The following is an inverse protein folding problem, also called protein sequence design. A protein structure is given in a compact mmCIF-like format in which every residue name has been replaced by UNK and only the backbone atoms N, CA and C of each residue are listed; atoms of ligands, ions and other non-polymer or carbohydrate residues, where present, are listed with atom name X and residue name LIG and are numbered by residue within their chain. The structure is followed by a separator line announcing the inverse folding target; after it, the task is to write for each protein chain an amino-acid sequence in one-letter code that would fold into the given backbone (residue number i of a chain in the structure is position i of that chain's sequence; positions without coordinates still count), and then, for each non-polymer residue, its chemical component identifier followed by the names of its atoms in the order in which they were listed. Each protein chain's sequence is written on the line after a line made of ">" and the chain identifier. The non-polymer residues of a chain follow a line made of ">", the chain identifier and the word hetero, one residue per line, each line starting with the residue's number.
data_IF_974426062983
#
_entry.id   IF_974426062983
#
_cell.length_a   1.000
_cell.length_b   1.000
_cell.length_c   1.000
_cell.angle_alpha   90.00
_cell.angle_beta   90.00
_cell.angle_gamma   90.00
#
_symmetry.space_group_name_H-M   'P 1'
#
loop_
_entity.id
_entity.type
_entity.pdbx_description
1 polymer ?
#
# COMPACT_ATOMS: atom_id res chain seq x y z
N UNK A 1 66.79 -1.86 22.74
CA UNK A 1 67.02 -3.11 22.67
C UNK A 1 67.02 -4.01 23.52
N UNK A 2 66.39 -5.43 24.34
CA UNK A 2 65.06 -6.15 22.99
C UNK A 2 64.72 -6.74 24.41
N UNK A 3 63.49 -7.72 24.19
CA UNK A 3 62.24 -7.77 25.05
C UNK A 3 62.74 -9.25 25.50
N UNK A 4 62.13 -9.85 26.36
CA UNK A 4 61.44 -11.17 26.61
C UNK A 4 60.72 -11.00 27.80
N UNK A 5 59.05 -11.22 28.00
CA UNK A 5 58.25 -11.87 29.27
C UNK A 5 57.48 -12.13 28.49
N UNK A 6 57.35 -13.65 28.66
CA UNK A 6 56.29 -14.96 28.69
C UNK A 6 55.70 -15.15 30.34
N UNK A 7 54.39 -14.86 30.24
CA UNK A 7 53.55 -15.09 30.99
C UNK A 7 52.74 -16.78 30.78
N UNK A 8 53.21 -17.37 31.78
CA UNK A 8 52.51 -18.76 31.98
C UNK A 8 51.26 -18.45 32.96
N UNK A 9 50.24 -19.12 32.22
CA UNK A 9 48.75 -19.15 33.14
C UNK A 9 48.88 -20.42 33.87
N UNK A 10 48.54 -20.40 35.81
CA UNK A 10 47.79 -21.75 35.92
C UNK A 10 46.57 -21.21 36.78
N UNK A 11 45.84 -22.20 36.23
CA UNK A 11 44.45 -22.04 36.86
C UNK A 11 44.10 -22.16 38.02
N UNK A 12 43.00 -22.11 38.56
CA UNK A 12 42.00 -23.15 39.88
C UNK A 12 40.55 -22.86 40.05
N UNK A 13 39.91 -23.82 39.85
CA UNK A 13 39.22 -24.10 40.06
C UNK A 13 38.52 -24.50 41.69
N UNK A 14 37.00 -24.05 42.09
CA UNK A 14 36.82 -23.99 42.95
C UNK A 14 34.78 -22.93 42.97
N UNK A 15 33.79 -24.16 43.01
CA UNK A 15 33.36 -24.52 43.64
C UNK A 15 32.20 -24.22 44.43
N UNK A 16 30.83 -25.47 44.01
CA UNK A 16 29.75 -25.79 44.55
C UNK A 16 28.56 -24.01 45.37
N UNK A 17 27.73 -24.27 44.08
CA UNK A 17 26.32 -23.56 44.79
C UNK A 17 25.41 -24.56 45.49
N UNK A 18 24.65 -24.33 46.57
CA UNK A 18 23.70 -25.03 46.93
C UNK A 18 22.48 -24.66 47.11
N UNK A 19 21.69 -25.39 46.76
CA UNK A 19 20.16 -24.90 46.97
C UNK A 19 20.19 -25.36 48.11
N UNK A 20 19.04 -24.79 48.45
CA UNK A 20 17.82 -25.21 49.19
C UNK A 20 16.67 -24.09 49.32
N UNK A 21 15.07 -24.21 49.26
CA UNK A 21 14.27 -23.62 48.96
C UNK A 21 13.40 -22.87 50.15
N UNK A 22 12.30 -21.77 50.24
CA UNK A 22 11.73 -21.40 50.87
C UNK A 22 10.28 -20.56 50.17
N UNK A 23 8.95 -20.64 50.61
CA UNK A 23 8.04 -20.62 50.43
C UNK A 23 7.07 -19.57 50.09
N UNK A 24 6.22 -19.08 49.58
CA UNK A 24 5.08 -18.38 49.31
C UNK A 24 4.86 -16.81 49.71
N UNK A 25 4.59 -16.24 48.61
CA UNK A 25 3.89 -15.24 48.50
C UNK A 25 2.75 -14.86 47.00
N UNK A 26 1.81 -15.13 47.37
CA UNK A 26 0.66 -14.47 46.04
C UNK A 26 0.86 -13.37 46.16
N UNK A 27 1.44 -13.45 45.03
CA UNK A 27 1.61 -11.85 44.48
C UNK A 27 1.19 -11.95 42.43
N UNK A 28 -0.34 -11.28 42.67
CA UNK A 28 -0.57 -11.18 41.45
C UNK A 28 0.37 -10.26 40.55
N UNK A 29 0.71 -10.35 39.00
CA UNK A 29 1.57 -9.20 38.50
C UNK A 29 2.72 -9.78 37.43
N UNK A 30 2.47 -10.58 36.36
CA UNK A 30 2.75 -10.19 35.50
C UNK A 30 2.47 -10.18 34.19
N UNK A 31 0.99 -9.81 33.63
CA UNK A 31 0.59 -10.08 33.05
C UNK A 31 1.18 -8.88 32.02
N UNK A 32 2.19 -9.56 31.24
CA UNK A 32 3.10 -8.06 29.89
C UNK A 32 1.65 -7.58 29.46
N UNK A 33 1.78 -6.14 29.98
CA UNK A 33 0.90 -5.21 29.03
C UNK A 33 1.47 -5.17 27.58
N UNK A 34 0.75 -5.94 27.07
CA UNK A 34 0.66 -5.98 25.15
C UNK A 34 -0.08 -4.46 25.39
N UNK A 35 0.60 -3.17 25.02
CA UNK A 35 -0.41 -2.23 24.53
C UNK A 35 -1.75 -2.56 23.97
N UNK A 36 -3.06 -2.30 24.84
CA UNK A 36 -4.22 -2.43 24.02
C UNK A 36 -4.41 -1.70 23.09
N UNK A 37 -3.86 -2.41 21.54
CA UNK A 37 -4.28 -1.94 20.45
C UNK A 37 -5.98 -1.28 20.12
N UNK A 38 -6.14 -0.48 19.27
CA UNK A 38 -7.22 0.35 18.89
C UNK A 38 -8.42 -0.01 19.35
N UNK A 39 -8.54 -1.71 18.94
CA UNK A 39 -9.67 -2.79 18.72
C UNK A 39 -10.02 -2.94 17.57
N UNK A 40 -9.75 -2.55 16.64
CA UNK A 40 -9.55 -2.33 15.57
C UNK A 40 -10.57 -3.86 14.62
N UNK A 41 -11.19 -3.76 13.97
CA UNK A 41 -11.72 -5.50 13.58
C UNK A 41 -12.36 -5.40 12.02
N UNK A 42 -12.23 -6.43 11.69
CA UNK A 42 -13.08 -6.77 10.44
C UNK A 42 -13.98 -6.11 9.92
N UNK A 43 -14.28 -5.14 8.69
CA UNK A 43 -15.90 -5.19 7.93
C UNK A 43 -16.57 -6.11 7.66
N UNK A 44 -18.02 -5.59 7.36
CA UNK A 44 -18.98 -6.95 7.22
C UNK A 44 -18.01 -7.83 5.79
N UNK A 45 -18.21 -8.88 5.67
CA UNK A 45 -18.00 -9.75 4.37
C UNK A 45 -18.58 -9.00 3.28
N UNK A 46 -20.03 -8.78 3.15
CA UNK A 46 -20.91 -8.76 2.37
C UNK A 46 -20.76 -7.15 1.73
N UNK A 47 -20.37 -6.39 2.65
CA UNK A 47 -19.80 -4.78 2.12
C UNK A 47 -18.51 -4.79 1.32
N UNK A 48 -17.37 -5.58 2.31
CA UNK A 48 -15.93 -5.77 1.42
C UNK A 48 -15.08 -6.95 1.79
N UNK A 49 -14.85 -7.69 1.00
CA UNK A 49 -14.03 -9.09 1.09
C UNK A 49 -12.24 -8.52 2.00
N UNK A 50 -11.91 -7.23 1.35
CA UNK A 50 -10.56 -6.95 1.93
C UNK A 50 -10.26 -7.23 3.38
N UNK A 51 -9.42 -7.41 3.72
CA UNK A 51 -8.73 -7.64 5.06
C UNK A 51 -8.30 -5.77 5.49
N UNK A 52 -9.05 -5.47 7.01
CA UNK A 52 -8.40 -4.91 7.66
C UNK A 52 -6.99 -4.89 8.25
N UNK A 53 -6.27 -3.96 8.00
CA UNK A 53 -5.10 -4.56 8.93
C UNK A 53 -5.39 -4.01 10.77
N UNK A 54 -5.45 -4.50 11.76
CA UNK A 54 -5.64 -3.91 13.00
C UNK A 54 -4.41 -3.22 13.56
N UNK A 55 -3.29 -3.49 12.62
CA UNK A 55 -1.90 -2.84 13.39
C UNK A 55 -1.64 -1.67 12.49
N UNK A 56 -2.42 -1.28 11.20
CA UNK A 56 -1.75 0.05 10.61
C UNK A 56 -1.46 1.08 10.75
N UNK A 57 -0.89 2.16 10.55
CA UNK A 57 -0.38 2.86 10.84
C UNK A 57 -1.47 4.02 11.44
N UNK A 58 -2.52 3.93 11.07
CA UNK A 58 -3.65 4.70 11.39
C UNK A 58 -4.24 4.23 12.68
N UNK A 59 -4.38 2.79 12.91
CA UNK A 59 -4.89 2.03 14.23
C UNK A 59 -4.39 2.25 15.29
N UNK A 60 -2.65 2.50 14.59
CA UNK A 60 -1.78 2.38 15.60
C UNK A 60 -1.79 4.25 16.45
N UNK A 61 -1.97 5.43 15.74
CA UNK A 61 -2.30 6.56 15.59
C UNK A 61 -3.52 6.83 16.61
N UNK A 62 -4.75 6.16 16.61
CA UNK A 62 -6.16 5.64 17.20
C UNK A 62 -5.28 5.53 18.61
N UNK A 63 -4.70 4.60 18.62
CA UNK A 63 -4.34 3.74 19.96
C UNK A 63 -3.13 4.99 20.66
N UNK A 64 -2.69 5.61 19.98
CA UNK A 64 -1.54 6.53 20.39
C UNK A 64 -2.60 7.85 21.12
N UNK A 65 -3.84 8.12 20.55
CA UNK A 65 -4.18 9.38 20.84
C UNK A 65 -5.86 9.24 22.25
N UNK A 66 -5.74 7.97 21.81
CA UNK A 66 -6.73 7.06 23.02
C UNK A 66 -6.00 7.12 24.38
N UNK A 67 -4.83 6.96 24.28
CA UNK A 67 -3.91 7.19 25.32
C UNK A 67 -3.54 8.60 25.84
N UNK A 68 -3.11 9.58 24.81
CA UNK A 68 -3.09 10.69 25.43
C UNK A 68 -4.57 11.24 25.79
N UNK A 69 -5.33 10.75 25.79
CA UNK A 69 -6.45 11.54 25.83
C UNK A 69 -7.37 12.32 25.00
N UNK A 70 -7.00 12.08 24.08
CA UNK A 70 -7.38 13.07 22.69
C UNK A 70 -8.43 12.42 21.96
N UNK A 71 -9.60 11.50 22.76
CA UNK A 71 -10.53 11.67 22.46
C UNK A 71 -11.81 11.28 21.24
N UNK A 72 -11.47 12.81 20.94
CA UNK A 72 -12.22 13.33 19.94
C UNK A 72 -11.20 13.24 18.66
N UNK A 73 -9.94 13.06 18.15
CA UNK A 73 -9.26 13.21 17.21
C UNK A 73 -8.65 11.44 17.12
N UNK A 74 -8.93 10.99 18.32
CA UNK A 74 -9.31 9.46 18.20
C UNK A 74 -10.30 8.89 17.00
N UNK A 75 -11.27 9.22 17.60
CA UNK A 75 -12.75 8.62 17.04
C UNK A 75 -12.42 9.48 15.37
N UNK A 76 -11.73 10.42 14.94
CA UNK A 76 -11.67 10.85 13.66
C UNK A 76 -10.66 9.80 12.65
N UNK A 77 -9.64 9.93 12.77
CA UNK A 77 -8.88 8.66 12.73
C UNK A 77 -9.16 7.30 12.55
N UNK A 78 -9.73 6.89 13.60
CA UNK A 78 -10.80 5.57 13.50
C UNK A 78 -11.24 5.37 12.67
N UNK A 79 -12.21 6.28 11.79
CA UNK A 79 -12.49 6.25 10.76
C UNK A 79 -12.28 6.03 9.52
N UNK A 80 -10.57 6.12 9.46
CA UNK A 80 -9.73 5.56 8.53
C UNK A 80 -9.45 4.18 8.93
N UNK A 81 -9.38 4.17 10.01
CA UNK A 81 -7.90 2.61 10.66
C UNK A 81 -9.15 1.79 10.62
N UNK A 82 -10.66 1.39 11.19
CA UNK A 82 -11.45 0.62 10.53
C UNK A 82 -11.74 0.49 9.02
N UNK A 83 -11.07 0.78 7.76
CA UNK A 83 -11.17 -0.09 6.29
C UNK A 83 -10.13 -0.71 5.76
N UNK A 84 -10.30 -1.14 5.05
CA UNK A 84 -9.55 -2.17 4.70
C UNK A 84 -8.65 -0.93 3.64
N UNK A 85 -7.56 -0.84 3.98
CA UNK A 85 -6.62 -0.48 2.73
C UNK A 85 -5.37 -1.17 2.30
N UNK A 86 -5.15 -0.75 1.25
CA UNK A 86 -3.90 -1.33 0.70
C UNK A 86 -2.41 -1.40 1.61
N UNK A 87 -1.48 -2.67 1.49
CA UNK A 87 -0.51 -2.84 1.55
C UNK A 87 0.41 -2.81 1.00
N UNK A 88 1.20 -1.73 1.38
CA UNK A 88 2.51 -1.43 -0.33
C UNK A 88 3.88 -2.22 0.48
N UNK A 89 3.91 -2.79 -0.47
CA UNK A 89 5.00 -3.62 -0.03
C UNK A 89 6.43 -3.23 -0.61
N UNK A 90 7.26 -2.81 0.26
CA UNK A 90 8.74 -2.40 0.43
C UNK A 90 9.54 -3.01 -0.25
N UNK A 91 10.61 -3.05 -0.61
CA UNK A 91 12.05 -3.55 -1.54
C UNK A 91 12.75 -3.91 -0.52
N UNK A 92 12.34 -4.31 0.73
CA UNK A 92 12.99 -4.79 2.02
C UNK A 92 12.10 -6.29 2.36
N UNK A 93 13.03 -7.44 2.16
CA UNK A 93 12.20 -8.72 2.51
C UNK A 93 10.92 -8.66 1.67
N UNK A 94 10.45 -8.56 0.45
CA UNK A 94 8.98 -8.51 0.11
C UNK A 94 8.07 -9.60 -0.06
N UNK A 95 9.05 -11.12 0.19
CA UNK A 95 8.64 -12.32 0.26
C UNK A 95 7.90 -12.28 1.72
N UNK A 96 8.60 -11.80 2.57
CA UNK A 96 8.08 -11.96 3.87
C UNK A 96 6.87 -11.04 4.82
N UNK A 97 7.23 -9.88 4.10
CA UNK A 97 5.89 -8.80 4.01
C UNK A 97 5.04 -9.62 2.96
N UNK A 98 5.00 -9.66 2.07
CA UNK A 98 3.63 -10.36 1.44
C UNK A 98 3.12 -11.80 1.96
N UNK A 99 4.29 -12.49 2.58
CA UNK A 99 3.53 -13.88 3.30
C UNK A 99 3.06 -13.26 4.88
N UNK A 100 3.46 -12.57 5.33
CA UNK A 100 2.83 -11.65 6.88
C UNK A 100 1.47 -11.27 6.55
N UNK A 101 0.87 -10.11 5.24
CA UNK A 101 -0.37 -10.07 5.00
C UNK A 101 -1.25 -10.63 4.55
N UNK A 102 -0.88 -11.50 3.98
CA UNK A 102 -1.60 -12.59 3.70
C UNK A 102 -1.76 -13.93 4.13
N UNK A 103 -1.27 -14.19 5.32
CA UNK A 103 -1.62 -14.98 6.27
C UNK A 103 -1.96 -14.23 7.30
N UNK A 104 -2.10 -13.22 7.36
CA UNK A 104 -3.10 -12.56 8.40
C UNK A 104 -4.31 -12.09 7.66
N UNK A 105 -4.50 -11.67 6.68
CA UNK A 105 -5.66 -11.65 5.96
C UNK A 105 -6.42 -13.09 6.11
N UNK A 106 -5.46 -13.80 5.52
CA UNK A 106 -6.48 -15.77 5.52
C UNK A 106 -7.13 -15.81 7.01
N UNK A 107 -6.17 -15.84 7.91
CA UNK A 107 -6.65 -16.21 9.30
C UNK A 107 -7.48 -15.14 9.38
N UNK A 108 -8.32 -13.96 9.05
CA UNK A 108 -9.64 -13.27 9.36
C UNK A 108 -10.27 -14.21 7.97
N UNK A 109 -10.61 -14.56 7.35
CA UNK A 109 -11.13 -15.08 6.55
C UNK A 109 -11.21 -13.53 5.32
N UNK A 110 -10.68 -13.14 4.69
CA UNK A 110 -9.97 -12.35 4.50
C UNK A 110 -9.22 -12.19 2.62
N UNK A 111 -9.72 -11.47 1.95
CA UNK A 111 -8.36 -11.09 1.19
C UNK A 111 -7.29 -9.89 0.94
N UNK A 112 -6.27 -10.10 0.80
CA UNK A 112 -5.14 -9.26 1.15
C UNK A 112 -5.06 -7.80 -0.20
N UNK A 113 -5.05 -6.87 0.27
CA UNK A 113 -5.03 -6.23 -0.57
C UNK A 113 -3.27 -5.23 -0.58
N UNK A 114 -2.98 -5.58 -1.92
CA UNK A 114 -1.48 -5.51 -2.04
C UNK A 114 -1.08 -4.18 -3.17
N UNK A 115 -0.31 -3.69 -3.17
CA UNK A 115 0.17 -2.57 -3.93
C UNK A 115 1.89 -2.76 -4.15
N UNK A 116 2.55 -3.43 -5.13
CA UNK A 116 3.48 -2.91 -5.77
C UNK A 116 4.26 -1.81 -6.37
N UNK A 117 4.77 -1.37 -5.88
CA UNK A 117 5.39 0.17 -6.28
C UNK A 117 7.14 -0.11 -6.19
N UNK A 118 7.63 -0.60 -7.06
CA UNK A 118 8.83 -0.82 -7.22
C UNK A 118 10.12 -1.01 -8.76
N UNK A 119 9.02 -0.67 -9.83
CA UNK A 119 9.34 -0.20 -10.65
C UNK A 119 10.69 0.00 -11.32
N UNK A 120 11.96 -0.28 -12.22
CA UNK A 120 13.03 0.97 -12.18
C UNK A 120 12.48 2.26 -12.77
N UNK A 121 13.06 3.01 -12.15
CA UNK A 121 13.05 4.79 -12.92
C UNK A 121 11.81 4.86 -12.22
N UNK A 122 11.81 4.31 -10.69
CA UNK A 122 9.89 5.02 -10.55
C UNK A 122 10.27 6.45 -10.35
N UNK A 123 8.86 7.26 -10.69
CA UNK A 123 8.28 8.49 -10.46
C UNK A 123 9.11 9.20 -11.01
N UNK A 124 10.46 8.85 -11.79
CA UNK A 124 11.54 10.24 -12.68
C UNK A 124 12.29 11.06 -11.81
N UNK A 125 12.35 10.88 -10.69
CA UNK A 125 13.01 11.75 -9.60
C UNK A 125 12.58 12.64 -8.74
N UNK A 126 10.58 12.46 -8.74
CA UNK A 126 9.36 13.22 -8.25
C UNK A 126 10.11 12.85 -6.88
N UNK A 127 8.76 12.97 -5.99
CA UNK A 127 9.17 12.59 -4.64
C UNK A 127 9.05 11.47 -4.05
N UNK A 128 8.18 10.34 -4.94
CA UNK A 128 8.30 9.26 -4.40
C UNK A 128 9.10 8.15 -5.25
N UNK A 129 10.63 8.75 -5.89
CA UNK A 129 11.65 8.74 -6.64
C UNK A 129 11.87 6.98 -5.74
N UNK A 130 12.54 6.29 -6.77
CA UNK A 130 13.01 5.26 -6.12
C UNK A 130 13.08 3.47 -7.20
N UNK A 131 12.71 2.77 -6.81
CA UNK A 131 12.03 1.35 -7.44
C UNK A 131 13.33 0.35 -7.45
N UNK A 132 13.76 -0.62 -8.18
CA UNK A 132 14.61 -1.79 -8.24
C UNK A 132 15.61 -0.54 -8.71
N UNK A 133 17.25 -1.31 -8.72
CA UNK A 133 18.31 -0.60 -9.40
C UNK A 133 17.73 -1.30 -10.99
N UNK A 134 17.43 -2.38 -11.28
CA UNK A 134 17.51 -2.71 -12.56
C UNK A 134 16.45 -3.63 -12.93
N UNK A 135 16.31 -4.47 -14.08
CA UNK A 135 15.23 -5.44 -14.28
C UNK A 135 15.32 -6.32 -13.99
N UNK A 136 16.36 -6.78 -13.96
CA UNK A 136 16.52 -8.40 -13.00
C UNK A 136 16.37 -8.24 -11.40
N UNK A 137 16.42 -6.60 -10.56
CA UNK A 137 16.12 -6.90 -9.62
C UNK A 137 14.42 -7.06 -9.17
N UNK A 138 14.10 -6.24 -10.20
CA UNK A 138 12.51 -6.04 -10.41
C UNK A 138 12.13 -7.28 -10.14
N UNK A 139 12.62 -8.02 -11.18
CA UNK A 139 12.32 -9.72 -11.34
C UNK A 139 11.44 -10.57 -9.95
N UNK A 140 12.97 -9.91 -9.50
CA UNK A 140 13.68 -10.75 -8.37
C UNK A 140 12.94 -10.44 -7.42
N UNK A 141 11.97 -9.19 -7.18
CA UNK A 141 11.39 -8.30 -6.04
C UNK A 141 10.08 -9.28 -6.35
N UNK A 142 9.40 -8.93 -7.92
CA UNK A 142 7.83 -9.90 -7.88
C UNK A 142 8.05 -11.31 -7.66
N UNK A 143 8.99 -11.81 -8.30
CA UNK A 143 8.97 -13.28 -7.48
C UNK A 143 9.27 -13.50 -6.28
N UNK A 144 9.82 -12.95 -5.21
CA UNK A 144 9.60 -12.88 -3.63
C UNK A 144 8.36 -12.64 -3.19
N UNK A 145 7.78 -12.02 -3.90
CA UNK A 145 6.28 -11.27 -3.64
C UNK A 145 5.11 -12.39 -3.79
N UNK A 146 5.74 -12.89 -5.37
CA UNK A 146 4.69 -14.40 -5.76
C UNK A 146 5.06 -15.41 -5.30
N UNK A 147 6.03 -15.87 -4.44
CA UNK A 147 6.26 -16.97 -3.40
C UNK A 147 6.13 -16.49 -2.26
N UNK A 148 5.72 -14.75 -1.37
CA UNK A 148 4.84 -14.67 -0.56
C UNK A 148 3.31 -15.18 -0.32
N UNK A 149 3.36 -14.34 -1.53
CA UNK A 149 1.65 -14.69 -1.75
C UNK A 149 1.41 -16.13 -1.87
N UNK A 150 1.86 -17.00 -2.82
CA UNK A 150 1.47 -18.49 -2.54
C UNK A 150 -0.14 -18.85 -2.92
N UNK A 151 -1.04 -19.59 -2.65
CA UNK A 151 -1.76 -20.16 -2.79
C UNK A 151 -2.99 -19.05 -1.77
N UNK A 152 -2.77 -18.44 -1.10
CA UNK A 152 -3.84 -17.10 -0.24
C UNK A 152 -4.16 -16.47 -1.58
N UNK A 153 -5.64 -16.03 -1.19
CA UNK A 153 -6.28 -14.94 -1.62
C UNK A 153 -5.47 -13.92 -1.25
N UNK A 154 -5.41 -12.81 -2.99
CA UNK A 154 -5.10 -11.21 -3.15
C UNK A 154 -5.34 -10.87 -4.12
N UNK A 155 -5.51 -9.27 -3.52
CA UNK A 155 -5.56 -7.95 -5.19
C UNK A 155 -4.43 -7.59 -4.74
N UNK A 156 -3.44 -7.74 -5.75
CA UNK A 156 -2.68 -6.68 -6.63
C UNK A 156 -2.86 -6.04 -6.84
N UNK A 157 -2.69 -4.64 -6.59
CA UNK A 157 -2.72 -3.52 -7.63
C UNK A 157 -1.18 -3.20 -7.55
N UNK A 158 -0.64 -3.32 -9.70
CA UNK A 158 0.48 -2.99 -10.08
C UNK A 158 0.98 -1.81 -10.48
N UNK A 159 2.23 -1.04 -9.80
CA UNK A 159 3.16 -0.19 -10.51
C UNK A 159 1.93 1.10 -10.29
N UNK A 160 1.59 1.38 -9.40
CA UNK A 160 0.88 3.33 -10.08
C UNK A 160 1.70 3.63 -10.41
N UNK A 161 1.49 5.01 -11.76
CA UNK A 161 1.61 5.85 -12.79
C UNK A 161 2.70 4.95 -13.54
N UNK A 162 2.89 3.78 -13.67
CA UNK A 162 4.30 3.24 -14.49
C UNK A 162 3.82 3.40 -16.13
N UNK A 163 2.58 2.71 -16.46
CA UNK A 163 2.43 3.07 -17.23
C UNK A 163 1.76 4.30 -18.11
N UNK A 164 1.89 4.94 -16.83
CA UNK A 164 1.35 6.79 -17.31
C UNK A 164 2.75 7.11 -17.54
N UNK A 165 3.45 7.29 -16.98
CA UNK A 165 4.80 7.82 -16.89
C UNK A 165 5.86 7.11 -18.44
N UNK A 166 5.02 6.23 -19.21
CA UNK A 166 5.52 5.95 -20.91
C UNK A 166 4.65 7.21 -21.56
N UNK A 167 3.83 7.71 -21.43
CA UNK A 167 3.11 8.82 -22.13
C UNK A 167 3.02 10.08 -21.75
N UNK A 168 3.32 10.71 -20.42
CA UNK A 168 3.28 11.59 -20.38
C UNK A 168 5.06 12.16 -20.52
N UNK A 169 6.25 11.29 -21.06
CA UNK A 169 7.33 11.96 -21.31
C UNK A 169 8.16 11.84 -20.06
N UNK A 170 7.60 11.39 -18.85
CA UNK A 170 8.16 11.02 -17.05
C UNK A 170 9.53 10.03 -17.81
N UNK A 171 9.50 8.78 -18.00
CA UNK A 171 10.43 7.63 -18.51
C UNK A 171 10.44 8.29 -19.90
N UNK A 172 12.20 8.15 -20.02
CA UNK A 172 12.62 8.21 -21.06
C UNK A 172 12.87 7.43 -22.12
N UNK A 173 12.41 7.33 -23.34
CA UNK A 173 12.09 6.91 -24.34
C UNK A 173 12.81 5.27 -24.62
N UNK A 174 14.13 5.10 -24.02
CA UNK A 174 15.51 4.14 -23.92
C UNK A 174 14.73 3.28 -22.93
N UNK A 175 14.01 3.53 -22.51
CA UNK A 175 13.45 2.18 -21.38
C UNK A 175 12.08 1.66 -21.44
N UNK A 176 11.78 2.51 -22.30
CA UNK A 176 10.05 1.88 -22.85
C UNK A 176 9.84 0.33 -22.77
N UNK A 177 10.85 -0.03 -23.97
CA UNK A 177 10.56 -1.62 -23.88
C UNK A 177 10.59 -2.20 -22.58
N UNK A 178 11.93 -1.81 -22.02
CA UNK A 178 12.34 -2.94 -20.47
C UNK A 178 11.45 -2.05 -19.84
N UNK A 179 10.39 -1.35 -19.73
CA UNK A 179 9.41 -1.30 -18.34
C UNK A 179 8.39 -2.27 -19.22
N UNK A 180 7.67 -1.91 -20.23
CA UNK A 180 7.01 -2.91 -20.97
C UNK A 180 6.97 -4.26 -20.64
N UNK A 181 8.15 -4.76 -20.77
CA UNK A 181 8.33 -6.00 -20.67
C UNK A 181 8.51 -6.68 -19.24
N UNK A 182 9.14 -5.43 -18.52
CA UNK A 182 8.67 -6.10 -16.65
C UNK A 182 7.62 -5.97 -16.27
N UNK A 183 6.60 -5.06 -17.02
CA UNK A 183 4.89 -4.86 -16.31
C UNK A 183 4.58 -6.20 -16.64
N UNK A 184 4.95 -6.80 -18.31
CA UNK A 184 4.05 -7.23 -18.39
C UNK A 184 4.37 -9.15 -17.63
N UNK A 185 5.86 -9.32 -17.85
CA UNK A 185 6.54 -10.00 -16.78
C UNK A 185 5.60 -10.16 -16.07
N UNK A 186 5.59 -9.19 -14.07
CA UNK A 186 4.70 -9.37 -13.59
C UNK A 186 3.39 -10.04 -13.37
N UNK A 187 2.97 -9.17 -14.48
CA UNK A 187 1.40 -9.76 -14.97
C UNK A 187 0.74 -11.20 -14.85
N UNK A 188 2.40 -11.88 -15.68
CA UNK A 188 2.13 -13.13 -15.58
C UNK A 188 2.76 -14.18 -14.39
N UNK A 189 3.60 -13.31 -13.81
CA UNK A 189 4.15 -14.47 -12.31
C UNK A 189 3.13 -13.94 -11.77
N UNK A 190 2.78 -13.09 -11.31
CA UNK A 190 1.59 -12.75 -10.37
C UNK A 190 -0.16 -13.60 -10.93
N UNK A 191 -0.47 -13.18 -11.99
CA UNK A 191 -1.91 -13.56 -12.70
C UNK A 191 -1.21 -15.24 -12.53
N UNK A 192 -0.27 -15.95 -12.39
CA UNK A 192 -0.12 -17.15 -12.47
C UNK A 192 -1.02 -18.27 -10.98
N UNK A 193 -0.86 -17.14 -10.36
CA UNK A 193 -1.10 -18.17 -8.55
C UNK A 193 -2.79 -17.81 -8.70
N UNK A 194 -3.32 -19.29 -7.85
CA UNK A 194 -4.43 -19.47 -8.47
C UNK A 194 -5.45 -18.64 -8.04
N UNK A 195 -5.40 -18.35 -6.40
CA UNK A 195 -5.93 -16.87 -5.88
C UNK A 195 -6.01 -15.68 -5.70
N UNK A 196 -4.89 -15.07 -6.92
CA UNK A 196 -4.51 -14.04 -7.23
C UNK A 196 -5.42 -13.32 -8.35
N UNK A 197 -5.76 -11.88 -8.03
CA UNK A 197 -6.08 -10.73 -8.89
C UNK A 197 -5.06 -9.66 -9.60
N UNK A 198 -4.73 -9.58 -10.49
CA UNK A 198 -4.22 -8.03 -10.98
C UNK A 198 -4.68 -7.54 -11.54
N UNK A 199 -4.19 -6.39 -11.14
CA UNK A 199 -5.01 -4.43 -11.33
C UNK A 199 -3.61 -3.52 -12.17
N UNK A 200 -3.37 -3.64 -13.77
CA UNK A 200 -2.63 -2.87 -13.71
C UNK A 200 -2.57 -1.60 -13.64
N UNK A 201 -1.96 -0.27 -12.50
CA UNK A 201 -2.56 0.67 -12.88
C UNK A 201 -2.69 1.67 -14.71
N UNK A 202 -4.15 2.64 -14.10
CA UNK A 202 -3.85 3.19 -15.64
C UNK A 202 -4.41 4.95 -15.53
N UNK A 203 -3.60 4.93 -14.61
CA UNK A 203 -3.54 6.39 -14.03
C UNK A 203 -5.35 7.19 -13.45
N UNK A 204 -5.61 8.20 -14.40
CA UNK A 204 -6.63 8.87 -13.31
C UNK A 204 -6.91 9.46 -14.93
N UNK A 205 -8.56 10.42 -14.17
CA UNK A 205 -9.35 10.70 -15.08
C UNK A 205 -9.14 11.94 -15.72
N UNK A 206 -8.20 13.04 -15.11
CA UNK A 206 -7.11 14.09 -15.58
C UNK A 206 -6.04 14.21 -16.02
N UNK A 207 -5.71 13.00 -16.60
CA UNK A 207 -4.51 12.77 -17.14
C UNK A 207 -4.41 13.46 -18.21
N UNK A 208 -5.50 13.05 -19.49
CA UNK A 208 -5.94 13.37 -20.62
C UNK A 208 -6.52 12.47 -21.62
N UNK A 209 -6.91 12.63 -22.80
CA UNK A 209 -7.53 11.28 -23.46
C UNK A 209 -6.71 10.00 -22.89
N UNK A 210 -7.77 9.08 -22.86
CA UNK A 210 -7.94 7.56 -22.40
C UNK A 210 -7.36 7.10 -23.37
N UNK A 211 -7.79 7.55 -24.89
CA UNK A 211 -7.06 6.72 -26.04
C UNK A 211 -5.83 7.28 -26.14
N UNK A 212 -4.64 7.80 -25.45
CA UNK A 212 -3.07 7.68 -25.41
C UNK A 212 -2.57 6.70 -24.52
N UNK A 213 -3.37 5.79 -23.47
CA UNK A 213 -3.25 5.24 -22.65
C UNK A 213 -3.11 3.81 -23.04
N UNK A 214 -4.57 3.30 -24.13
CA UNK A 214 -4.58 1.89 -23.65
C UNK A 214 -3.92 1.03 -24.98
N UNK A 215 -3.25 1.46 -26.06
CA UNK A 215 -1.70 0.78 -26.36
C UNK A 215 -0.89 0.41 -25.24
N UNK A 216 -0.52 1.60 -24.34
CA UNK A 216 0.69 1.51 -23.73
C UNK A 216 -0.09 0.32 -22.40
N UNK A 217 -1.12 0.50 -22.50
CA UNK A 217 -1.65 -1.10 -21.30
C UNK A 217 -2.62 -2.39 -21.92
N UNK A 218 -2.12 -2.29 -23.21
CA UNK A 218 -2.00 -3.57 -23.61
C UNK A 218 -0.73 -3.92 -24.00
N UNK A 219 0.39 -2.95 -24.15
CA UNK A 219 1.89 -3.76 -24.50
C UNK A 219 2.02 -3.81 -23.16
N UNK A 220 1.68 -3.33 -21.61
CA UNK A 220 1.74 -3.86 -20.70
C UNK A 220 1.60 -4.60 -20.10
N UNK A 221 0.19 -5.57 -21.03
CA UNK A 221 0.08 -6.99 -20.66
C UNK A 221 -1.39 -7.01 -20.09
N UNK A 222 -2.26 -5.58 -19.51
CA UNK A 222 -3.51 -5.63 -19.64
C UNK A 222 -4.36 -6.93 -20.00
N UNK A 223 -4.70 -6.89 -21.27
CA UNK A 223 -4.78 -8.51 -22.18
C UNK A 223 -4.81 -9.69 -20.79
N UNK A 224 -3.66 -9.68 -20.22
CA UNK A 224 -3.59 -10.82 -19.57
C UNK A 224 -4.06 -10.83 -17.82
N UNK A 225 -3.84 -9.30 -17.76
CA UNK A 225 -4.48 -8.68 -16.43
C UNK A 225 -5.86 -9.48 -16.19
N UNK A 226 -6.55 -8.88 -14.49
CA UNK A 226 -8.17 -9.41 -14.13
C UNK A 226 -8.48 -7.98 -15.06
N UNK A 227 -7.76 -6.91 -14.61
CA UNK A 227 -8.20 -5.66 -15.02
C UNK A 227 -7.24 -4.57 -14.96
N UNK A 228 -7.68 -3.27 -14.53
CA UNK A 228 -6.55 -2.04 -14.28
C UNK A 228 -7.36 -1.14 -13.08
N UNK A 229 -6.36 -0.69 -12.62
CA UNK A 229 -6.73 -0.15 -11.60
C UNK A 229 -6.63 1.64 -12.07
N UNK A 230 -7.85 2.67 -11.52
CA UNK A 230 -7.65 3.93 -11.82
C UNK A 230 -7.67 5.38 -10.28
N UNK A 231 -7.33 6.14 -10.89
CA UNK A 231 -7.08 6.98 -9.57
C UNK A 231 -6.26 6.72 -8.74
N UNK A 232 -5.61 6.03 -8.46
CA UNK A 232 -4.90 5.72 -7.15
C UNK A 232 -3.53 6.85 -6.63
N UNK A 233 -3.65 7.18 -5.56
CA UNK A 233 -3.25 8.25 -4.84
C UNK A 233 -4.01 9.65 -5.48
N UNK A 234 -4.86 9.93 -5.83
CA UNK A 234 -5.09 10.82 -6.48
C UNK A 234 -6.53 11.55 -6.02
N UNK A 235 -7.62 12.03 -6.69
CA UNK A 235 -8.90 12.46 -6.20
C UNK A 235 -9.94 13.11 -7.05
N UNK A 236 -9.86 12.24 -8.13
CA UNK A 236 -11.24 12.60 -9.21
C UNK A 236 -12.14 11.43 -8.59
N UNK A 237 -13.23 12.21 -9.12
CA UNK A 237 -14.45 12.45 -8.03
C UNK A 237 -14.97 10.35 -8.69
N UNK A 238 -15.61 10.03 -8.22
CA UNK A 238 -16.08 8.37 -8.05
C UNK A 238 -16.73 8.14 -9.64
N UNK A 239 -17.65 9.18 -9.81
CA UNK A 239 -18.42 9.31 -11.46
C UNK A 239 -17.12 9.83 -12.27
N UNK A 240 -16.17 10.87 -12.12
CA UNK A 240 -15.07 10.96 -13.49
C UNK A 240 -14.55 9.80 -13.70
N UNK A 241 -14.27 8.84 -12.65
CA UNK A 241 -13.45 7.79 -12.60
C UNK A 241 -14.09 6.47 -12.97
N UNK A 242 -15.50 6.60 -13.22
CA UNK A 242 -16.40 5.35 -13.68
C UNK A 242 -16.29 5.48 -14.71
N UNK A 243 -16.66 7.14 -15.69
CA UNK A 243 -16.63 7.40 -16.92
C UNK A 243 -15.61 7.09 -18.02
N UNK A 244 -13.94 7.53 -17.23
CA UNK A 244 -13.05 7.50 -17.62
C UNK A 244 -12.13 5.86 -17.77
N UNK A 245 -13.02 5.29 -16.09
CA UNK A 245 -12.43 3.32 -16.72
C UNK A 245 -13.34 2.88 -17.69
N UNK A 246 -14.66 3.10 -17.52
CA UNK A 246 -15.57 2.87 -18.65
C UNK A 246 -15.15 2.93 -20.15
N UNK A 247 -14.72 4.05 -20.89
CA UNK A 247 -13.99 4.07 -21.43
C UNK A 247 -12.59 3.37 -22.12
N UNK A 248 -11.60 3.45 -21.13
CA UNK A 248 -10.95 2.92 -21.45
C UNK A 248 -10.74 0.86 -21.91
N UNK A 249 -11.89 0.63 -20.69
CA UNK A 249 -11.76 -0.61 -20.35
C UNK A 249 -13.27 -1.22 -22.18
N UNK A 250 -13.77 -0.34 -22.77
CA UNK A 250 -14.22 -0.65 -24.36
C UNK A 250 -12.48 -0.54 -25.13
N UNK A 251 -11.74 0.12 -24.98
CA UNK A 251 -10.53 0.19 -25.49
C UNK A 251 -9.62 -1.30 -25.97
N UNK A 252 -9.59 -1.43 -24.46
CA UNK A 252 -8.49 -2.84 -23.78
C UNK A 252 -9.94 -3.94 -23.90
N UNK A 253 -10.39 -4.28 -24.63
CA UNK A 253 -11.54 -5.61 -24.50
C UNK A 253 -12.04 -5.73 -23.53
N UNK A 254 -12.92 -4.90 -23.15
CA UNK A 254 -14.48 -4.80 -22.27
C UNK A 254 -13.33 -5.53 -20.72
N UNK A 255 -12.02 -5.39 -20.21
CA UNK A 255 -11.54 -5.44 -18.92
C UNK A 255 -11.95 -4.75 -17.71
N UNK A 256 -12.25 -5.37 -16.67
CA UNK A 256 -12.66 -4.92 -15.38
C UNK A 256 -12.00 -4.04 -14.83
N UNK A 257 -12.65 -3.21 -13.72
CA UNK A 257 -11.25 -2.34 -13.38
C UNK A 257 -11.78 -2.01 -12.05
N UNK A 258 -11.04 -1.41 -11.35
CA UNK A 258 -10.96 -0.84 -9.46
C UNK A 258 -10.63 0.92 -9.44
N UNK A 259 -11.45 1.62 -8.54
CA UNK A 259 -11.33 2.59 -8.45
C UNK A 259 -10.53 3.12 -7.03
N UNK A 260 -9.10 3.60 -6.84
CA UNK A 260 -9.11 4.30 -5.72
C UNK A 260 -10.15 5.37 -5.25
N UNK A 261 -10.93 5.41 -4.19
CA UNK A 261 -11.96 6.27 -3.71
C UNK A 261 -11.33 6.47 -2.07
N UNK A 262 -10.09 6.54 -2.06
CA UNK A 262 -8.99 7.05 -0.53
C UNK A 262 -9.88 8.78 0.03
N UNK A 263 -9.66 9.27 -1.11
CA UNK A 263 -9.22 11.06 -1.12
C UNK A 263 -10.38 11.44 -2.09
N UNK A 264 -11.53 10.72 -2.57
CA UNK A 264 -11.80 11.82 -3.89
C UNK A 264 -13.18 12.06 -3.30
N UNK A 265 -13.38 11.84 -1.84
CA UNK A 265 -14.71 12.98 -1.37
C UNK A 265 -15.44 14.21 -1.74
N UNK A 266 -14.44 15.05 -2.26
CA UNK A 266 -14.57 16.25 -2.12
C UNK A 266 -14.22 16.65 -3.75
N UNK A 267 -13.98 15.09 -4.56
CA UNK A 267 -13.20 15.88 -6.09
C UNK A 267 -11.79 16.14 -6.01
N UNK A 268 -11.29 16.44 -7.25
CA UNK A 268 -10.19 17.17 -7.49
C UNK A 268 -9.98 18.38 -7.31
N UNK A 269 -8.78 19.29 -6.55
CA UNK A 269 -8.49 20.10 -6.18
C UNK A 269 -8.23 20.90 -7.92
N UNK A 270 -8.48 22.31 -7.79
CA UNK A 270 -8.63 22.83 -9.12
C UNK A 270 -8.20 24.40 -8.98
N UNK A 271 -7.33 24.70 -7.89
CA UNK A 271 -6.72 26.02 -7.34
C UNK A 271 -5.22 25.66 -7.56
N UNK A 272 -4.26 26.83 -7.71
CA UNK A 272 -2.71 26.65 -8.11
C UNK A 272 -2.14 26.00 -9.41
N UNK A 273 -1.21 26.09 -9.24
CA UNK A 273 -0.23 25.10 -10.44
C UNK A 273 -0.79 23.50 -10.57
N UNK A 274 -1.32 23.76 -11.80
CA UNK A 274 -1.98 22.50 -12.39
C UNK A 274 -0.72 21.08 -11.79
N UNK A 275 0.32 21.73 -12.10
CA UNK A 275 1.49 19.96 -11.63
C UNK A 275 1.46 20.19 -10.45
N UNK A 276 0.79 20.63 -9.41
CA UNK A 276 1.19 20.40 -7.83
C UNK A 276 0.01 20.01 -7.70
N UNK A 277 -1.47 20.66 -8.16
CA UNK A 277 -2.86 20.25 -7.92
C UNK A 277 -2.78 18.67 -7.15
N UNK A 278 -1.73 18.03 -7.33
CA UNK A 278 -2.15 16.36 -6.79
C UNK A 278 -1.60 16.16 -5.45
N UNK A 279 -0.60 16.90 -5.05
CA UNK A 279 0.30 16.66 -4.27
C UNK A 279 0.03 17.48 -2.67
N UNK A 280 -0.30 16.28 -1.88
CA UNK A 280 -1.31 17.25 -0.51
C UNK A 280 -2.11 18.68 -0.98
N UNK A 281 -2.81 18.64 -1.38
CA UNK A 281 -4.48 19.34 -1.78
C UNK A 281 -5.13 19.62 -0.80
N UNK A 282 -5.75 20.56 -0.03
CA UNK A 282 -6.50 20.97 0.98
C UNK A 282 -7.70 21.36 0.50
N UNK A 283 -8.34 20.96 1.33
CA UNK A 283 -10.18 20.66 1.16
C UNK A 283 -10.51 19.37 0.74
N UNK A 284 -9.73 18.62 0.79
CA UNK A 284 -10.00 16.98 0.28
C UNK A 284 -10.89 16.12 1.21
N UNK A 285 -11.82 15.59 1.47
CA UNK A 285 -11.85 14.59 2.19
C UNK A 285 -12.12 12.81 1.73
N UNK A 286 -12.52 11.96 2.89
CA UNK A 286 -12.57 10.82 2.35
C UNK A 286 -13.61 10.59 1.81
N UNK A 287 -13.50 9.75 0.34
CA UNK A 287 -14.54 9.33 -0.38
C UNK A 287 -15.07 7.69 0.29
N UNK A 288 -15.83 6.92 -1.11
CA UNK A 288 -16.85 5.86 -1.11
C UNK A 288 -15.56 5.10 0.46
N UNK A 289 -16.23 4.69 1.02
CA UNK A 289 -15.74 3.19 1.60
C UNK A 289 -15.53 2.21 1.06
N UNK A 290 -14.39 1.30 1.49
CA UNK A 290 -13.68 0.20 0.21
C UNK A 290 -14.96 -0.73 -0.23
N UNK A 291 -15.84 -1.09 -0.92
CA UNK A 291 -16.81 -1.90 -1.47
C UNK A 291 -16.83 -2.54 -2.83
N UNK A 292 -17.13 -3.92 -2.66
CA UNK A 292 -17.62 -4.54 -4.63
C UNK A 292 -18.65 -3.91 -4.65
N UNK A 293 -19.66 -3.06 -4.28
CA UNK A 293 -21.59 -2.84 -4.79
C UNK A 293 -20.92 -1.63 -5.40
N UNK A 294 -20.24 -1.73 -6.43
CA UNK A 294 -19.98 -0.11 -7.45
C UNK A 294 -21.52 -0.07 -8.30
N UNK A 295 -21.28 1.27 -8.80
CA UNK A 295 -22.48 1.86 -9.58
C UNK A 295 -22.43 1.24 -11.22
N UNK A 296 -21.00 0.22 -11.42
CA UNK A 296 -20.83 -0.38 -12.73
C UNK A 296 -20.42 -1.38 -12.52
N UNK A 297 -21.17 -3.23 -13.45
CA UNK A 297 -20.51 -4.05 -13.06
C UNK A 297 -19.15 -4.09 -13.94
N UNK A 298 -18.67 -3.47 -14.58
CA UNK A 298 -17.37 -3.34 -14.95
C UNK A 298 -16.64 -2.81 -13.80
N UNK A 299 -16.77 -1.90 -13.09
CA UNK A 299 -15.69 -1.94 -11.83
C UNK A 299 -15.91 -2.66 -10.08
N UNK A 300 -15.23 -3.09 -10.58
CA UNK A 300 -15.16 -4.79 -9.65
C UNK A 300 -15.36 -3.94 -8.16
N UNK A 301 -14.36 -3.21 -7.77
CA UNK A 301 -14.44 -2.47 -6.57
C UNK A 301 -13.77 -0.88 -6.20
N UNK A 302 -14.86 -0.15 -5.42
CA UNK A 302 -13.48 0.65 -4.87
C UNK A 302 -13.48 0.56 -4.04
N UNK A 303 -11.36 0.92 -3.91
CA UNK A 303 -10.78 0.45 -3.05
C UNK A 303 -10.00 2.00 -2.18
N UNK A 304 -9.47 1.51 -0.92
CA UNK A 304 -8.29 2.59 -0.48
C UNK A 304 -6.97 1.76 -0.91
N UNK A 305 -6.47 2.70 -1.95
CA UNK A 305 -5.16 2.33 -2.40
C UNK A 305 -4.47 2.80 -1.90
N UNK A 306 -4.07 4.13 -1.50
CA UNK A 306 -3.60 5.58 -1.03
C UNK A 306 -4.02 5.16 0.49
N UNK A 307 -2.65 5.06 1.27
CA UNK A 307 -3.85 5.54 2.74
C UNK A 307 -3.86 6.55 3.05
N UNK A 308 -5.14 6.82 3.50
CA UNK A 308 -5.22 7.87 3.82
C UNK A 308 -4.64 8.77 5.18
N UNK A 309 -3.94 9.72 5.32
CA UNK A 309 -3.15 10.43 6.20
C UNK A 309 -1.43 10.42 6.29
N UNK A 310 -1.18 9.62 4.64
CA UNK A 310 0.05 9.65 4.28
C UNK A 310 0.03 10.88 3.51
N UNK A 311 1.58 11.48 3.89
CA UNK A 311 1.78 12.47 2.67
C UNK A 311 1.99 12.02 1.68
N UNK A 312 2.24 13.01 0.06
CA UNK A 312 2.26 12.71 -1.04
C UNK A 312 3.29 13.17 -0.92
N UNK A 313 4.69 13.85 -0.69
CA UNK A 313 5.41 14.71 -0.83
C UNK A 313 5.81 15.67 0.55
N UNK A 314 6.99 16.75 0.16
CA UNK A 314 6.98 17.62 1.12
C UNK A 314 6.58 18.96 0.71
N UNK A 315 5.61 19.13 -0.54
CA UNK A 315 5.05 20.22 -1.02
C UNK A 315 3.36 20.32 -0.11
N UNK A 316 3.09 21.73 -0.14
CA UNK A 316 2.73 22.47 0.64
C UNK A 316 2.60 22.20 2.18
N UNK A 317 3.56 22.29 2.49
CA UNK A 317 4.38 21.85 3.90
C UNK A 317 4.25 20.42 4.83
N UNK A 318 4.13 19.32 3.53
CA UNK A 318 3.99 18.41 4.18
C UNK A 318 5.06 17.36 4.59
N UNK A 319 4.81 16.21 5.30
CA UNK A 319 6.24 15.70 5.33
C UNK A 319 7.21 14.76 3.96
N UNK A 320 7.45 13.69 4.21
CA UNK A 320 7.97 13.53 3.09
C UNK A 320 7.22 12.30 2.44
N UNK A 321 7.04 11.75 1.60
CA UNK A 321 6.30 11.22 0.37
C UNK A 321 6.00 9.77 1.28
N UNK A 322 4.56 9.14 1.90
CA UNK A 322 4.96 7.81 3.00
C UNK A 322 4.31 7.80 4.14
N UNK A 323 4.97 9.40 4.54
CA UNK A 323 4.79 9.74 5.48
C UNK A 323 3.77 9.76 6.68
N UNK A 324 3.18 9.75 7.82
CA UNK A 324 1.84 9.77 8.26
C UNK A 324 1.95 11.30 8.76
N UNK A 325 1.11 11.83 8.33
CA UNK A 325 0.47 13.54 8.46
C UNK A 325 -0.56 13.46 9.53
N UNK A 326 -0.70 13.46 10.73
CA UNK A 326 -2.04 14.09 11.53
C UNK A 326 -2.70 14.85 11.25
N UNK A 327 -2.32 16.15 10.89
CA UNK A 327 -3.12 17.51 10.33
C UNK A 327 -4.03 16.78 9.06
N UNK A 328 -3.45 16.09 8.26
CA UNK A 328 -3.83 16.11 6.91
C UNK A 328 -4.76 14.61 7.35
N UNK A 329 -4.93 13.84 7.68
CA UNK A 329 -6.06 12.76 7.99
C UNK A 329 -6.57 13.22 8.62
N UNK A 330 -6.86 13.95 9.46
CA UNK A 330 -7.92 14.79 10.16
C UNK A 330 -8.82 15.52 9.50
N UNK A 331 -8.11 16.34 8.68
CA UNK A 331 -8.60 16.94 7.43
C UNK A 331 -9.54 16.28 6.36
N UNK A 332 -9.08 14.94 5.95
CA UNK A 332 -9.83 14.35 5.22
C UNK A 332 -10.94 14.01 5.90
N UNK A 333 -10.96 13.76 7.17
CA UNK A 333 -12.04 13.05 8.17
C UNK A 333 -13.35 14.11 8.04
N UNK A 334 -13.05 15.81 8.06
CA UNK A 334 -13.85 16.72 7.99
C UNK A 334 -14.88 16.71 6.69
N UNK A 335 -15.09 15.59 5.77
CA UNK A 335 -16.19 15.16 4.93
C UNK A 335 -17.57 14.59 5.96
N UNK A 336 -18.58 14.88 5.49
CA UNK A 336 -19.93 14.17 5.92
C UNK A 336 -19.55 12.67 6.40
#
# INVERSE_FOLDING_TARGET
>A
MDRSRGARACALALGAALLIAGCSSSGDGAGGDREKGAGITQRPAETTPFWVNPDSTAARRVAALEQAGEDADAARIRRIAEQPVAEWIGPDNPEEQARGFTEAAGRADRTALLVLYNIPHRDCGQYSQGGAADGDAYRAFVDAVARGIGDRPATVILEPDAVLHLVDGCTPQEFHEERYDLLGGAVDTLGALENTKVYLDAGNAGWGDPGQIHDPLRRAGVDRADGFAVNVSNFYSTEDSLAYGKRLSAEVGGKHFVIDTSRNGNGPYTEGDPAERWCNPPGRTLGETPTTRTADPLADAYLWVKRPGESDGECKGGPKAGQWWQSYALQLTSGP
#
